data_IF_053327630074
#
_entry.id   IF_053327630074
#
_cell.length_a   1.000
_cell.length_b   1.000
_cell.length_c   1.000
_cell.angle_alpha   90.00
_cell.angle_beta   90.00
_cell.angle_gamma   90.00
#
_symmetry.space_group_name_H-M   'P 1'
#
loop_
_entity.id
_entity.type
_entity.pdbx_description
1 polymer ?
#
# COMPACT_ATOMS: atom_id res chain seq x y z
N UNK A 1 -9.67 7.73 0.10
CA UNK A 1 -9.28 6.72 -1.16
C UNK A 1 -10.17 6.21 -1.78
N UNK A 2 -10.40 5.74 -2.62
CA UNK A 2 -10.85 4.67 -3.40
C UNK A 2 -11.00 3.83 -4.54
N UNK A 3 -11.17 2.69 -5.28
CA UNK A 3 -10.42 1.98 -5.84
C UNK A 3 -11.30 1.02 -6.71
N UNK A 4 -12.10 1.70 -7.52
CA UNK A 4 -12.55 2.16 -8.28
C UNK A 4 -13.52 0.74 -8.87
N UNK A 5 -12.33 -0.50 -9.26
CA UNK A 5 -12.43 -1.80 -9.90
C UNK A 5 -12.90 -2.43 -9.22
N UNK A 6 -12.68 -3.01 -7.73
CA UNK A 6 -13.71 -3.42 -6.72
C UNK A 6 -14.81 -2.46 -5.56
N UNK A 7 -15.04 -1.75 -6.50
CA UNK A 7 -16.35 -0.99 -5.57
C UNK A 7 -15.83 -0.30 -3.93
N UNK A 8 -14.45 -0.73 -3.60
CA UNK A 8 -14.13 0.18 -2.44
C UNK A 8 -13.54 1.14 -1.95
N UNK A 9 -13.64 1.29 -1.07
CA UNK A 9 -13.44 3.23 -0.54
C UNK A 9 -13.26 3.27 1.28
N UNK A 10 -12.48 4.00 1.28
CA UNK A 10 -12.18 4.66 2.72
C UNK A 10 -11.88 6.07 3.04
N UNK A 11 -12.14 6.45 3.81
CA UNK A 11 -12.41 8.04 3.91
C UNK A 11 -11.80 8.22 5.67
N UNK A 12 -10.82 9.64 5.96
CA UNK A 12 -10.59 9.59 7.11
C UNK A 12 -11.16 11.12 7.39
N UNK A 13 -11.93 11.29 8.62
CA UNK A 13 -12.22 12.46 8.96
C UNK A 13 -11.69 12.98 10.12
N UNK A 14 -11.16 14.03 10.50
CA UNK A 14 -10.80 14.55 11.59
C UNK A 14 -11.99 14.89 12.53
N UNK A 15 -11.91 14.91 13.87
CA UNK A 15 -12.97 15.26 14.72
C UNK A 15 -12.65 15.68 15.99
N UNK A 16 -12.87 16.18 16.90
CA UNK A 16 -12.56 17.05 18.73
C UNK A 16 -11.66 15.46 18.87
N UNK A 17 -12.50 14.71 18.80
CA UNK A 17 -11.98 13.67 19.66
C UNK A 17 -10.75 12.71 19.19
N UNK A 18 -10.01 13.46 18.13
CA UNK A 18 -9.41 12.69 17.05
C UNK A 18 -9.62 12.46 15.42
N UNK A 19 -9.33 11.29 14.85
CA UNK A 19 -9.39 10.70 13.38
C UNK A 19 -10.29 9.60 13.28
N UNK A 20 -11.71 9.74 12.83
CA UNK A 20 -12.74 8.49 12.23
C UNK A 20 -12.13 8.19 11.04
N UNK A 21 -12.41 6.69 10.85
CA UNK A 21 -12.31 5.77 9.80
C UNK A 21 -13.33 5.17 9.30
N UNK A 22 -13.96 5.81 7.89
CA UNK A 22 -14.91 4.94 7.49
C UNK A 22 -14.35 4.29 5.90
N UNK A 23 -14.56 3.17 6.06
CA UNK A 23 -14.58 2.26 5.01
C UNK A 23 -15.44 1.07 4.37
N UNK A 24 -15.67 0.96 2.84
CA UNK A 24 -16.85 0.08 2.33
C UNK A 24 -16.18 -0.57 1.27
N UNK A 25 -17.07 -1.83 0.60
CA UNK A 25 -16.43 -2.75 -0.40
C UNK A 25 -15.78 -4.01 0.68
N UNK A 26 -15.78 -4.86 -0.70
CA UNK A 26 -14.42 -6.51 0.06
C UNK A 26 -13.27 -5.64 0.08
N UNK A 27 -12.69 -4.38 -0.44
CA UNK A 27 -11.02 -4.41 0.38
C UNK A 27 -11.34 -3.49 1.37
N UNK A 28 -10.22 -4.13 2.26
CA UNK A 28 -9.87 -2.80 3.82
C UNK A 28 -9.18 -2.16 3.20
N UNK A 29 -9.23 -0.87 2.74
CA UNK A 29 -8.17 -0.18 1.96
C UNK A 29 -7.38 0.86 3.04
N UNK A 30 -8.07 0.86 4.58
CA UNK A 30 -7.54 1.58 5.31
C UNK A 30 -6.51 0.80 5.91
N UNK A 31 -6.77 -0.34 6.28
CA UNK A 31 -6.05 -1.23 7.08
C UNK A 31 -4.93 -1.95 5.58
N UNK A 32 -5.02 -2.29 4.42
CA UNK A 32 -4.32 -2.25 3.09
C UNK A 32 -3.33 -0.52 3.45
N UNK A 33 -3.68 0.35 3.83
CA UNK A 33 -2.59 1.45 4.13
C UNK A 33 -1.80 1.57 5.20
N UNK A 34 -2.15 1.19 6.03
CA UNK A 34 -1.55 0.83 7.55
C UNK A 34 -0.22 -0.09 7.60
N UNK A 35 -1.19 -1.42 6.89
CA UNK A 35 -0.13 -2.32 6.92
C UNK A 35 1.33 -2.61 5.28
N UNK A 36 0.57 -1.14 4.47
CA UNK A 36 1.99 -0.85 3.58
C UNK A 36 2.60 0.41 4.35
N UNK A 37 2.52 0.92 5.20
CA UNK A 37 2.79 2.28 5.98
C UNK A 37 3.91 1.56 6.88
N UNK A 38 3.26 0.54 7.46
CA UNK A 38 4.24 -0.64 8.75
C UNK A 38 5.25 -0.89 8.01
N UNK A 39 5.29 -1.48 6.58
CA UNK A 39 5.88 -2.42 6.01
C UNK A 39 7.13 -1.18 5.57
N UNK A 40 6.70 0.10 4.97
CA UNK A 40 7.70 1.04 4.78
C UNK A 40 8.42 1.61 5.55
N UNK A 41 8.13 1.37 6.64
CA UNK A 41 8.52 2.44 8.36
C UNK A 41 9.74 1.53 7.94
N UNK A 42 9.46 0.02 8.44
CA UNK A 42 10.28 -1.08 8.95
C UNK A 42 11.39 -1.18 8.04
N UNK A 43 11.20 -0.84 6.87
CA UNK A 43 11.65 -1.15 5.78
C UNK A 43 13.26 0.09 5.73
N UNK A 44 12.76 0.92 6.79
CA UNK A 44 13.86 2.11 6.58
C UNK A 44 13.40 3.96 6.24
N UNK A 45 12.14 3.50 5.88
CA UNK A 45 11.73 4.77 4.70
C UNK A 45 12.29 4.92 3.39
N UNK A 46 12.29 3.56 2.91
CA UNK A 46 13.33 3.70 1.61
C UNK A 46 12.76 5.12 0.48
N UNK A 47 13.56 5.59 0.18
CA UNK A 47 13.30 6.36 -1.52
C UNK A 47 12.69 6.15 -2.15
N UNK A 48 11.58 6.66 -3.06
CA UNK A 48 11.56 5.99 -4.09
C UNK A 48 12.56 5.22 -5.48
N UNK A 49 14.27 6.10 -5.31
CA UNK A 49 15.01 5.47 -6.24
C UNK A 49 15.42 4.37 -5.62
N UNK A 50 15.33 3.37 -4.52
CA UNK A 50 15.44 2.23 -4.03
C UNK A 50 14.64 0.96 -4.53
N UNK A 51 13.49 1.20 -5.17
CA UNK A 51 12.93 0.51 -5.75
C UNK A 51 13.07 0.24 -7.20
N UNK A 52 13.01 -1.29 -7.77
CA UNK A 52 12.58 -1.47 -9.09
C UNK A 52 11.55 -2.29 -9.03
N UNK A 53 12.08 -2.80 -10.38
CA UNK A 53 10.29 -3.45 -11.38
C UNK A 53 11.38 -4.20 -12.28
N UNK A 54 11.42 -5.52 -12.01
CA UNK A 54 11.71 -6.92 -12.49
C UNK A 54 10.38 -6.97 -13.85
N UNK A 55 10.32 -7.10 -15.03
CA UNK A 55 9.36 -7.42 -16.38
C UNK A 55 9.88 -8.70 -17.14
N UNK A 56 9.25 -9.83 -17.01
CA UNK A 56 9.20 -11.36 -17.67
C UNK A 56 8.28 -11.35 -18.52
N UNK A 57 7.75 -12.05 -19.96
CA UNK A 57 6.66 -12.35 -20.52
C UNK A 57 5.49 -12.81 -19.31
N UNK A 58 5.97 -13.33 -18.04
CA UNK A 58 4.99 -14.01 -17.20
C UNK A 58 4.55 -13.24 -16.30
N UNK A 59 5.40 -12.16 -15.80
CA UNK A 59 5.08 -11.29 -14.64
C UNK A 59 5.72 -10.38 -14.91
N UNK A 60 4.98 -9.31 -13.31
CA UNK A 60 6.05 -7.97 -13.05
C UNK A 60 6.77 -8.02 -11.89
N UNK A 61 7.12 -8.12 -11.23
CA UNK A 61 7.63 -7.89 -10.01
C UNK A 61 8.43 -6.47 -9.43
N UNK A 62 8.09 -5.93 -7.96
CA UNK A 62 8.46 -4.89 -7.63
C UNK A 62 10.09 -5.63 -6.11
N UNK A 63 10.72 -5.03 -6.45
CA UNK A 63 12.07 -4.98 -4.75
C UNK A 63 12.17 -3.91 -4.62
N UNK A 64 12.96 -4.09 -3.63
CA UNK A 64 14.04 -3.48 -2.95
C UNK A 64 15.30 -3.13 -2.76
N UNK A 65 16.04 -2.34 -3.11
CA UNK A 65 17.22 -2.44 -3.37
C UNK A 65 18.02 -3.35 -4.39
N UNK A 66 17.65 -4.49 -4.28
CA UNK A 66 18.08 -5.76 -5.05
C UNK A 66 16.44 -6.56 -5.20
N UNK A 67 16.73 -7.51 -6.70
CA UNK A 67 15.66 -8.17 -7.27
C UNK A 67 15.40 -9.36 -6.39
N UNK A 68 15.94 -9.83 -5.09
CA UNK A 68 15.62 -10.64 -4.28
C UNK A 68 15.04 -10.19 -3.29
N UNK A 69 14.55 -8.83 -3.11
CA UNK A 69 14.46 -8.41 -2.26
C UNK A 69 12.42 -8.56 -2.27
N UNK A 70 11.86 -9.07 -2.78
CA UNK A 70 10.47 -8.51 -3.20
C UNK A 70 9.60 -7.69 -2.46
N UNK A 71 8.55 -6.69 -2.62
CA UNK A 71 7.44 -6.39 -2.30
C UNK A 71 6.70 -6.47 -2.53
N UNK A 72 5.52 -7.19 -1.90
CA UNK A 72 4.30 -7.50 -2.51
C UNK A 72 3.38 -6.36 -2.12
N UNK A 73 2.16 -6.57 -3.17
CA UNK A 73 1.12 -5.46 -3.17
C UNK A 73 0.23 -6.88 -2.31
N UNK A 74 -0.61 -5.47 -1.34
CA UNK A 74 -1.94 -6.39 -0.55
C UNK A 74 -3.02 -6.44 -1.41
#
# INVERSE_FOLDING_TARGET
MSHFDSGSWATVTSGTDGHKVYHYGPRRLWEELEAAYEWWTGAGRPNHSRFGLTVTPEAQTFWLDTPEKLVSSQ
#
